data_IF_047494555448
#
_entry.id   IF_047494555448
#
_cell.length_a   1.000
_cell.length_b   1.000
_cell.length_c   1.000
_cell.angle_alpha   90.00
_cell.angle_beta   90.00
_cell.angle_gamma   90.00
#
_symmetry.space_group_name_H-M   'P 1'
#
loop_
_entity.id
_entity.type
_entity.pdbx_description
1 polymer ?
#
# COMPACT_ATOMS: atom_id res chain seq x y z
N UNK A 1 -10.33 -71.96 64.55
CA UNK A 1 -11.03 -71.16 63.76
C UNK A 1 -10.83 -69.71 63.89
N UNK A 2 -10.04 -68.80 63.41
CA UNK A 2 -9.77 -67.73 63.43
C UNK A 2 -10.09 -66.54 62.90
N UNK A 3 -10.12 -65.34 63.07
CA UNK A 3 -11.19 -64.09 62.41
C UNK A 3 -10.15 -63.92 60.71
N UNK A 4 -10.88 -63.79 59.60
CA UNK A 4 -10.00 -63.09 58.37
C UNK A 4 -10.20 -61.50 58.51
N UNK A 5 -9.01 -60.74 58.36
CA UNK A 5 -9.43 -59.18 58.33
C UNK A 5 -9.00 -58.96 56.92
N UNK A 6 -9.87 -58.70 56.61
CA UNK A 6 -10.01 -58.05 54.67
C UNK A 6 -9.10 -56.22 55.05
N UNK A 7 -8.30 -56.49 54.02
CA UNK A 7 -7.53 -55.37 53.97
C UNK A 7 -8.43 -54.82 53.00
N UNK A 8 -8.97 -53.22 52.97
CA UNK A 8 -9.12 -52.53 51.67
C UNK A 8 -7.95 -52.31 50.97
N UNK A 9 -8.09 -52.57 49.69
CA UNK A 9 -7.21 -51.78 48.81
C UNK A 9 -6.91 -50.61 48.60
N UNK A 10 -5.46 -49.87 48.65
CA UNK A 10 -5.41 -48.62 48.65
C UNK A 10 -5.64 -48.09 46.83
N UNK A 11 -6.13 -47.35 46.81
CA UNK A 11 -6.54 -46.71 45.61
C UNK A 11 -5.39 -45.80 44.52
N UNK A 12 -4.28 -45.63 45.21
CA UNK A 12 -2.89 -44.56 45.00
C UNK A 12 -1.79 -45.77 43.99
N UNK A 13 -2.07 -47.62 44.00
CA UNK A 13 -1.25 -48.04 44.02
C UNK A 13 -1.19 -48.25 42.42
N UNK A 14 -1.73 -47.63 41.42
CA UNK A 14 -2.05 -48.23 39.57
C UNK A 14 -1.64 -46.86 38.84
N UNK A 15 -0.69 -45.77 39.28
CA UNK A 15 -0.15 -44.86 38.17
C UNK A 15 0.68 -46.02 37.43
N UNK A 16 0.56 -45.82 35.96
CA UNK A 16 1.83 -46.12 35.29
C UNK A 16 2.75 -45.14 35.04
N UNK A 17 3.94 -45.70 34.77
CA UNK A 17 4.87 -45.30 34.45
C UNK A 17 4.97 -44.09 33.13
N UNK A 18 4.93 -42.84 33.15
CA UNK A 18 5.47 -41.73 32.29
C UNK A 18 6.12 -41.59 31.32
N UNK A 19 6.28 -41.64 30.03
CA UNK A 19 6.77 -41.93 28.79
C UNK A 19 7.58 -41.24 29.02
N UNK A 20 9.24 -41.67 28.27
CA UNK A 20 10.23 -40.86 28.36
C UNK A 20 10.65 -39.49 27.95
N UNK A 21 10.93 -38.38 28.23
CA UNK A 21 10.75 -37.63 27.30
C UNK A 21 11.79 -37.47 26.17
N UNK A 22 11.48 -36.58 25.46
CA UNK A 22 11.81 -36.38 24.03
C UNK A 22 13.72 -36.01 24.14
N UNK A 23 14.60 -37.00 23.63
CA UNK A 23 16.09 -36.52 23.60
C UNK A 23 16.26 -35.38 22.53
N UNK A 24 16.63 -34.46 23.01
CA UNK A 24 17.75 -33.03 22.10
C UNK A 24 18.69 -33.93 21.20
N UNK A 25 18.56 -34.16 20.35
CA UNK A 25 19.40 -34.10 19.04
C UNK A 25 20.04 -32.59 18.82
N UNK A 26 21.38 -32.22 19.80
CA UNK A 26 21.94 -31.11 18.72
C UNK A 26 22.53 -31.77 17.03
N UNK A 27 21.57 -31.43 16.14
CA UNK A 27 22.22 -31.49 15.11
C UNK A 27 21.09 -31.53 13.75
N UNK A 28 21.20 -29.99 13.74
CA UNK A 28 21.25 -29.56 12.25
C UNK A 28 21.85 -28.40 11.92
N UNK A 29 22.57 -27.48 12.84
CA UNK A 29 22.65 -26.07 12.80
C UNK A 29 23.91 -25.70 12.07
N UNK A 30 25.26 -26.88 12.34
CA UNK A 30 26.49 -26.36 11.57
C UNK A 30 26.11 -26.52 10.12
N UNK A 31 25.01 -27.57 9.68
CA UNK A 31 24.59 -27.55 8.45
C UNK A 31 23.87 -26.51 7.30
N UNK A 32 23.20 -25.68 8.68
CA UNK A 32 22.64 -24.80 8.28
C UNK A 32 23.30 -23.61 8.21
N UNK A 33 24.94 -23.07 8.88
CA UNK A 33 25.73 -21.99 9.21
C UNK A 33 26.63 -22.43 7.34
N UNK A 34 26.63 -23.23 7.59
CA UNK A 34 27.60 -23.96 6.33
C UNK A 34 27.11 -23.37 4.86
N UNK A 35 26.05 -24.01 5.12
CA UNK A 35 25.26 -23.21 3.53
C UNK A 35 24.70 -21.92 3.53
N UNK A 36 24.01 -21.15 4.70
CA UNK A 36 24.51 -19.32 4.35
C UNK A 36 25.66 -19.46 4.23
N UNK A 37 27.12 -20.32 4.42
CA UNK A 37 27.89 -19.10 4.19
C UNK A 37 28.16 -19.57 2.84
N UNK A 38 28.26 -20.82 2.13
CA UNK A 38 28.39 -20.87 0.17
C UNK A 38 27.40 -20.22 0.00
N UNK A 39 26.33 -19.80 0.04
CA UNK A 39 24.98 -18.63 -0.31
C UNK A 39 25.43 -17.28 -0.41
N UNK A 40 26.64 -16.81 0.83
CA UNK A 40 27.38 -15.24 0.68
C UNK A 40 28.29 -15.38 -0.12
N UNK A 41 29.28 -16.64 -0.57
CA UNK A 41 30.27 -16.11 -1.23
C UNK A 41 30.16 -16.52 -2.80
N UNK A 42 28.57 -17.08 -3.13
CA UNK A 42 28.14 -17.02 -4.58
C UNK A 42 27.68 -15.36 -5.14
N UNK A 43 27.81 -14.26 -4.61
CA UNK A 43 27.25 -13.13 -5.07
C UNK A 43 28.63 -12.45 -5.57
N UNK A 44 29.43 -12.54 -5.41
CA UNK A 44 31.06 -11.47 -5.70
C UNK A 44 31.39 -11.92 -6.98
N UNK A 45 30.80 -12.06 -7.82
CA UNK A 45 31.42 -12.50 -8.87
C UNK A 45 30.56 -12.25 -10.81
N UNK A 46 28.87 -11.29 -9.99
CA UNK A 46 28.16 -10.77 -11.05
C UNK A 46 27.94 -9.14 -11.12
N UNK A 47 28.91 -8.45 -10.27
CA UNK A 47 28.99 -7.32 -10.15
C UNK A 47 29.56 -6.25 -10.84
N UNK A 48 30.91 -6.45 -11.60
CA UNK A 48 31.87 -6.04 -12.08
C UNK A 48 31.82 -5.86 -13.42
N UNK A 49 30.88 -5.97 -14.52
CA UNK A 49 31.02 -5.77 -15.69
C UNK A 49 30.18 -4.77 -16.18
N UNK A 50 29.32 -3.76 -15.73
CA UNK A 50 28.29 -2.86 -16.05
C UNK A 50 29.06 -1.96 -15.84
N UNK A 51 29.80 -1.35 -15.08
CA UNK A 51 30.65 -0.09 -14.83
C UNK A 51 31.58 0.21 -16.33
N UNK A 52 31.89 1.14 -17.02
CA UNK A 52 32.38 1.66 -17.74
C UNK A 52 31.66 1.33 -19.49
N UNK A 53 30.78 1.70 -20.06
CA UNK A 53 30.50 2.30 -21.30
C UNK A 53 29.96 3.30 -21.39
N UNK A 54 30.68 4.42 -21.54
CA UNK A 54 30.54 6.21 -22.14
C UNK A 54 31.35 5.91 -23.31
N UNK A 55 30.81 6.36 -24.48
CA UNK A 55 31.32 6.48 -25.58
C UNK A 55 32.21 8.34 -25.47
N UNK A 56 32.73 8.36 -25.64
CA UNK A 56 33.43 9.59 -25.40
C UNK A 56 34.09 9.87 -26.89
N UNK A 57 33.04 10.42 -27.61
CA UNK A 57 33.23 11.18 -28.92
C UNK A 57 34.47 12.15 -28.66
N UNK A 58 35.73 11.64 -30.00
CA UNK A 58 36.37 12.53 -29.83
C UNK A 58 36.72 13.42 -30.54
N UNK A 59 37.30 14.45 -29.71
CA UNK A 59 37.22 16.09 -30.60
C UNK A 59 39.07 16.17 -31.57
N UNK A 60 38.67 16.43 -32.91
CA UNK A 60 39.54 16.81 -33.88
C UNK A 60 39.01 17.97 -34.78
N UNK A 61 40.30 18.83 -34.87
CA UNK A 61 39.55 20.12 -35.46
C UNK A 61 39.96 20.13 -37.38
N UNK A 62 38.51 21.18 -37.56
CA UNK A 62 38.86 21.37 -39.10
C UNK A 62 38.18 20.75 -40.08
N UNK A 63 37.68 21.54 -41.35
CA UNK A 63 37.76 23.17 -41.54
C UNK A 63 36.41 23.89 -42.04
N UNK A 64 36.43 25.25 -41.88
CA UNK A 64 35.79 26.59 -42.25
C UNK A 64 35.34 26.54 -43.27
N UNK A 65 33.39 26.57 -43.76
CA UNK A 65 33.08 27.49 -44.26
C UNK A 65 30.98 27.21 -44.89
N UNK A 66 30.49 28.08 -44.98
CA UNK A 66 30.07 29.39 -44.96
C UNK A 66 29.06 29.83 -43.83
N UNK A 67 29.30 30.75 -43.40
CA UNK A 67 27.97 31.51 -42.28
C UNK A 67 26.58 31.92 -43.27
N UNK A 68 25.82 30.85 -43.11
CA UNK A 68 24.20 31.22 -42.82
C UNK A 68 23.55 31.98 -42.19
N UNK A 69 22.81 33.25 -42.69
CA UNK A 69 22.36 34.44 -41.82
C UNK A 69 21.81 34.21 -40.54
N UNK A 70 21.80 34.54 -39.62
CA UNK A 70 21.14 34.73 -38.26
C UNK A 70 19.82 34.47 -38.62
N UNK A 71 19.01 33.31 -38.04
CA UNK A 71 17.31 33.53 -37.16
C UNK A 71 17.77 33.72 -36.48
N UNK A 72 17.20 34.19 -35.15
CA UNK A 72 17.49 34.54 -33.67
C UNK A 72 16.88 33.24 -32.87
N UNK A 73 17.03 33.17 -32.20
CA UNK A 73 16.70 32.33 -31.68
C UNK A 73 15.30 32.02 -30.96
N UNK A 74 14.49 31.12 -31.28
CA UNK A 74 13.00 31.75 -31.28
C UNK A 74 12.74 31.60 -29.28
N UNK A 75 12.65 32.72 -28.89
CA UNK A 75 12.55 32.40 -27.29
C UNK A 75 11.34 31.69 -27.10
N UNK A 76 10.87 30.80 -27.31
CA UNK A 76 9.64 30.13 -26.85
C UNK A 76 9.64 28.58 -27.12
N UNK A 77 11.42 28.03 -27.26
CA UNK A 77 11.47 26.84 -27.01
C UNK A 77 11.91 26.11 -25.65
N UNK A 78 11.65 26.75 -24.79
CA UNK A 78 11.91 26.69 -23.36
C UNK A 78 10.92 25.42 -23.20
N UNK A 79 11.44 24.13 -23.51
CA UNK A 79 10.82 22.94 -22.60
C UNK A 79 9.96 23.75 -21.25
N UNK A 80 8.60 23.44 -21.12
CA UNK A 80 8.22 24.18 -19.66
C UNK A 80 8.66 23.25 -18.93
N UNK A 81 9.70 23.65 -17.69
CA UNK A 81 10.13 23.14 -16.34
C UNK A 81 9.29 21.42 -16.07
N UNK A 82 9.69 20.60 -16.69
CA UNK A 82 8.60 19.81 -16.24
C UNK A 82 8.24 19.64 -15.07
N UNK A 83 6.89 20.00 -14.71
CA UNK A 83 6.42 19.98 -12.96
C UNK A 83 7.19 18.78 -12.30
N UNK A 84 7.67 18.81 -11.33
CA UNK A 84 8.09 17.83 -10.67
C UNK A 84 6.94 16.65 -10.28
N UNK A 85 6.69 15.74 -10.77
CA UNK A 85 5.81 14.93 -10.69
C UNK A 85 5.36 15.09 -8.92
N UNK A 86 4.53 15.68 -8.69
CA UNK A 86 3.64 15.40 -7.46
C UNK A 86 3.58 13.96 -7.25
N UNK A 87 4.53 13.27 -6.15
CA UNK A 87 4.33 11.50 -5.58
C UNK A 87 4.09 11.88 -4.29
N UNK A 88 3.23 10.87 -3.49
CA UNK A 88 3.54 10.39 -2.31
C UNK A 88 3.56 8.66 -2.22
N UNK A 89 3.96 8.37 -0.92
CA UNK A 89 4.25 6.66 -0.99
C UNK A 89 4.24 6.80 0.83
N UNK A 90 3.38 6.24 1.23
CA UNK A 90 3.24 6.04 2.63
C UNK A 90 2.86 4.58 2.71
N UNK A 91 3.65 3.92 4.13
CA UNK A 91 3.64 2.56 4.68
C UNK A 91 3.01 2.46 6.14
N UNK A 92 2.11 1.84 6.27
CA UNK A 92 1.93 2.15 7.40
C UNK A 92 2.72 1.34 8.55
N UNK A 93 2.57 1.84 9.61
CA UNK A 93 3.13 2.12 11.12
C UNK A 93 2.55 0.85 11.51
N UNK A 94 1.27 0.82 11.56
CA UNK A 94 0.28 -0.25 12.70
C UNK A 94 0.62 -1.63 12.11
N UNK A 95 0.43 -2.25 12.82
CA UNK A 95 0.96 -3.94 13.28
C UNK A 95 -0.22 -4.34 13.47
N UNK A 96 -0.84 -3.73 14.50
CA UNK A 96 -2.08 -4.59 15.23
C UNK A 96 -2.96 -3.52 14.75
N UNK A 97 -4.54 -4.40 14.75
CA UNK A 97 -5.64 -3.96 14.45
C UNK A 97 -6.41 -3.49 15.12
N UNK A 98 -6.21 -2.33 15.09
CA UNK A 98 -6.03 -1.05 16.62
C UNK A 98 -7.75 -0.15 15.53
N UNK A 99 -8.55 0.00 15.70
CA UNK A 99 -9.88 1.44 15.14
C UNK A 99 -9.11 2.24 15.68
N UNK A 100 -9.31 3.16 14.79
CA UNK A 100 -9.31 4.74 14.68
C UNK A 100 -8.23 5.37 13.54
N UNK A 101 -7.80 6.66 13.62
CA UNK A 101 -6.67 6.50 12.30
C UNK A 101 -5.02 6.17 12.38
N UNK A 102 -4.70 5.05 11.08
CA UNK A 102 -3.63 4.83 10.87
C UNK A 102 -2.59 6.19 10.89
N UNK A 103 -1.50 5.35 11.84
CA UNK A 103 -0.13 6.10 11.82
C UNK A 103 0.71 5.46 10.65
N UNK A 104 1.64 6.18 9.83
CA UNK A 104 2.31 6.09 8.58
C UNK A 104 3.34 6.55 8.59
N UNK A 105 4.76 6.15 8.23
CA UNK A 105 6.16 6.45 8.23
C UNK A 105 6.25 6.86 6.65
N UNK A 106 6.68 8.45 7.24
CA UNK A 106 7.13 9.77 6.24
C UNK A 106 8.24 9.77 6.22
N UNK A 107 9.08 9.55 6.76
CA UNK A 107 10.53 9.35 6.57
C UNK A 107 11.45 8.47 4.56
N UNK A 108 11.85 9.20 4.13
CA UNK A 108 12.18 8.85 2.92
C UNK A 108 13.52 8.15 2.70
N UNK A 109 13.79 7.60 3.86
CA UNK A 109 15.13 6.76 4.24
C UNK A 109 14.32 5.34 4.56
N UNK A 110 13.60 4.88 4.49
CA UNK A 110 12.80 3.86 4.78
C UNK A 110 12.18 3.26 3.26
N UNK A 111 12.46 2.33 3.06
CA UNK A 111 12.19 1.58 1.76
C UNK A 111 10.39 1.50 1.45
N UNK A 112 10.27 2.11 0.50
CA UNK A 112 8.76 2.27 0.04
C UNK A 112 8.21 3.64 0.80
N UNK A 113 8.54 3.97 1.49
CA UNK A 113 8.30 5.55 1.53
C UNK A 113 8.80 6.17 0.87
N UNK A 114 7.95 7.14 0.33
CA UNK A 114 8.41 8.49 -1.25
C UNK A 114 7.53 9.69 0.02
N UNK A 115 8.06 10.73 -0.03
CA UNK A 115 7.35 12.03 0.28
C UNK A 115 8.11 13.45 -1.00
N UNK A 116 7.26 13.24 -1.91
CA UNK A 116 7.66 14.53 -2.98
C UNK A 116 7.67 15.95 -2.48
N UNK A 117 7.98 16.68 -3.08
CA UNK A 117 7.87 18.40 -2.89
C UNK A 117 6.27 18.55 -2.85
N UNK A 118 6.11 19.81 -1.99
CA UNK A 118 4.84 19.84 -1.66
C UNK A 118 3.40 18.94 -0.95
N UNK A 119 4.57 17.83 -0.79
CA UNK A 119 3.40 16.72 0.35
C UNK A 119 4.02 16.91 1.70
N UNK A 120 3.35 16.86 2.73
CA UNK A 120 4.07 16.39 4.40
C UNK A 120 3.09 15.96 5.06
N UNK A 121 3.69 14.84 5.63
CA UNK A 121 2.05 14.46 7.11
C UNK A 121 3.29 14.72 8.22
N UNK A 122 1.97 15.11 9.14
CA UNK A 122 1.87 15.78 10.09
C UNK A 122 1.38 14.29 11.04
N UNK A 123 2.42 14.32 12.18
CA UNK A 123 2.47 12.65 12.38
C UNK A 123 1.72 12.67 13.88
N UNK A 124 1.04 14.29 14.26
CA UNK A 124 0.03 14.27 15.70
C UNK A 124 -1.04 14.09 15.42
N UNK A 125 -1.51 14.75 13.98
CA UNK A 125 -3.13 14.44 13.11
C UNK A 125 -3.07 13.15 12.91
N UNK A 126 -2.23 12.39 12.17
CA UNK A 126 -1.63 11.51 11.61
C UNK A 126 -2.35 11.47 10.18
N UNK A 127 -2.29 12.78 9.77
CA UNK A 127 -2.52 13.32 8.32
C UNK A 127 -1.58 13.76 7.22
N UNK A 128 -1.85 13.32 6.01
CA UNK A 128 -1.05 13.52 4.61
C UNK A 128 -2.05 14.88 4.55
N UNK A 129 -0.97 16.02 4.12
CA UNK A 129 -0.80 17.27 3.80
C UNK A 129 -0.73 17.51 2.29
N UNK A 130 -1.75 18.07 1.19
CA UNK A 130 -1.25 18.49 0.04
C UNK A 130 -1.24 19.82 -0.21
N UNK A 131 0.06 20.26 -0.50
CA UNK A 131 0.10 21.94 -0.61
C UNK A 131 -0.20 22.33 -2.04
N UNK A 132 -0.07 21.79 -2.84
CA UNK A 132 -0.65 22.10 -4.49
C UNK A 132 -1.71 21.41 -4.98
N UNK A 133 -2.78 22.35 -5.30
CA UNK A 133 -4.01 21.94 -5.96
C UNK A 133 -3.75 21.37 -6.67
N UNK A 134 -5.19 20.04 -7.33
CA UNK A 134 -4.58 19.76 -8.45
C UNK A 134 -5.86 18.26 -8.33
N UNK A 135 -5.88 17.60 -9.75
CA UNK A 135 -6.18 15.92 -9.52
C UNK A 135 -5.57 14.96 -9.47
N UNK A 136 -5.59 14.17 -8.36
CA UNK A 136 -4.35 13.47 -7.30
C UNK A 136 -5.27 11.80 -8.03
N UNK A 137 -4.35 10.69 -8.98
CA UNK A 137 -4.94 9.80 -8.50
C UNK A 137 -4.19 9.05 -6.85
N UNK A 138 -5.57 8.35 -6.14
CA UNK A 138 -5.36 8.29 -4.74
C UNK A 138 -5.42 6.87 -4.60
N UNK A 139 -4.63 5.73 -3.96
CA UNK A 139 -4.76 4.38 -3.88
C UNK A 139 -4.36 4.08 -2.50
N UNK A 140 -5.34 3.25 -1.69
CA UNK A 140 -5.24 2.40 -0.87
C UNK A 140 -4.43 1.08 -1.54
N UNK A 141 -3.57 0.27 -0.38
CA UNK A 141 -3.62 -1.29 -0.62
C UNK A 141 -3.46 -1.71 1.11
N UNK A 142 -4.22 -2.83 1.19
CA UNK A 142 -4.51 -3.10 2.74
C UNK A 142 -4.12 -4.83 2.71
N UNK A 143 -3.50 -5.23 3.33
CA UNK A 143 -2.69 -6.56 3.19
C UNK A 143 -2.99 -7.08 4.81
N UNK A 144 -3.32 -7.63 5.17
CA UNK A 144 -3.41 -8.93 6.61
C UNK A 144 -2.84 -10.02 6.51
N UNK A 145 -2.29 -10.57 7.63
CA UNK A 145 -2.20 -11.48 7.68
C UNK A 145 -2.95 -12.46 8.83
N UNK A 146 -3.04 -13.80 9.11
CA UNK A 146 -3.40 -14.46 10.20
C UNK A 146 -2.29 -15.02 11.16
N UNK A 147 -2.17 -14.22 12.14
CA UNK A 147 -1.11 -14.43 13.14
C UNK A 147 -1.19 -15.78 14.38
N UNK A 148 -2.84 -15.91 14.31
CA UNK A 148 -3.54 -17.28 15.21
C UNK A 148 -4.25 -18.04 14.14
N UNK A 149 -3.70 -19.38 14.03
CA UNK A 149 -4.52 -20.02 13.35
C UNK A 149 -5.80 -20.75 13.28
N UNK A 150 -6.05 -20.78 14.96
CA UNK A 150 -6.94 -21.13 15.74
C UNK A 150 -8.45 -20.69 15.52
N UNK A 151 -8.42 -19.34 15.05
CA UNK A 151 -9.73 -18.68 15.44
C UNK A 151 -9.56 -17.27 14.77
N UNK A 152 -10.38 -16.10 14.30
CA UNK A 152 -10.18 -15.43 13.52
C UNK A 152 -11.02 -14.99 12.20
N UNK A 153 -12.35 -14.32 12.24
CA UNK A 153 -13.28 -14.19 10.87
C UNK A 153 -14.06 -12.49 10.75
N UNK A 154 -14.40 -12.48 10.37
CA UNK A 154 -14.71 -11.42 9.96
C UNK A 154 -14.26 -10.43 9.60
N UNK A 155 -14.95 -8.96 9.30
CA UNK A 155 -14.30 -8.00 8.47
C UNK A 155 -13.52 -6.93 8.58
N UNK A 156 -12.25 -6.29 7.73
CA UNK A 156 -11.82 -5.34 8.78
C UNK A 156 -11.82 -4.17 7.42
N UNK A 157 -12.07 -2.90 7.47
CA UNK A 157 -12.32 -1.95 6.67
C UNK A 157 -11.07 -0.77 6.62
N UNK A 158 -10.95 -0.23 5.68
CA UNK A 158 -9.72 1.20 5.78
C UNK A 158 -11.16 2.42 4.84
N UNK A 159 -10.76 3.70 5.56
CA UNK A 159 -11.49 4.71 4.59
C UNK A 159 -10.89 6.02 4.96
N UNK A 160 -10.50 6.48 3.72
CA UNK A 160 -9.73 7.78 3.42
C UNK A 160 -10.79 9.11 3.75
N UNK A 161 -10.54 9.64 4.62
CA UNK A 161 -11.41 10.73 4.91
C UNK A 161 -10.67 11.83 4.62
N UNK A 162 -11.40 13.20 3.78
CA UNK A 162 -11.21 14.50 3.45
C UNK A 162 -11.34 15.55 4.81
N UNK A 163 -10.25 16.18 5.20
CA UNK A 163 -10.44 17.57 5.94
C UNK A 163 -10.33 18.50 5.58
N UNK A 164 -11.21 19.64 5.86
CA UNK A 164 -11.96 19.67 7.40
C UNK A 164 -13.44 18.38 6.91
N UNK A 165 -14.09 17.29 7.58
CA UNK A 165 -14.90 16.71 7.53
C UNK A 165 -16.10 17.31 7.33
N UNK A 166 -16.44 18.18 5.70
CA UNK A 166 -17.41 18.22 5.54
C UNK A 166 -18.44 17.02 4.76
N UNK A 167 -19.68 17.19 5.74
CA UNK A 167 -21.06 16.10 5.71
C UNK A 167 -20.71 14.99 5.04
N UNK A 168 -20.01 14.63 4.39
CA UNK A 168 -19.29 13.51 3.46
C UNK A 168 -18.83 12.29 3.50
N UNK A 169 -19.22 11.18 2.74
CA UNK A 169 -19.05 10.12 3.00
C UNK A 169 -17.22 10.05 3.03
N UNK A 170 -16.79 8.87 3.20
CA UNK A 170 -15.47 8.67 3.01
C UNK A 170 -15.17 8.61 1.59
N UNK A 171 -14.00 9.59 1.12
CA UNK A 171 -13.45 9.41 0.03
C UNK A 171 -13.06 8.37 -1.25
N UNK A 172 -12.56 7.56 -0.53
CA UNK A 172 -12.16 5.96 -0.75
C UNK A 172 -12.53 4.69 0.43
N UNK A 173 -13.10 3.67 0.12
CA UNK A 173 -13.14 3.15 1.24
C UNK A 173 -13.09 1.49 0.68
N UNK A 174 -12.05 0.35 1.37
CA UNK A 174 -11.97 -0.88 1.11
C UNK A 174 -11.97 -1.58 2.44
N UNK A 175 -13.01 -2.51 2.32
CA UNK A 175 -13.12 -3.36 3.43
C UNK A 175 -12.96 -5.10 2.52
N UNK A 176 -12.18 -5.84 3.33
CA UNK A 176 -11.42 -7.12 3.19
C UNK A 176 -12.54 -7.99 4.41
N UNK A 177 -13.29 -9.49 3.92
CA UNK A 177 -13.80 -9.77 4.15
C UNK A 177 -12.32 -11.48 4.84
N UNK A 178 -12.52 -11.80 5.79
CA UNK A 178 -11.31 -12.38 6.83
C UNK A 178 -12.17 -14.02 6.94
N UNK A 179 -11.85 -15.11 6.15
CA UNK A 179 -12.03 -16.77 5.94
C UNK A 179 -12.04 -16.94 7.50
N UNK A 180 -13.23 -17.67 8.13
CA UNK A 180 -12.40 -18.66 9.51
C UNK A 180 -11.81 -19.40 9.32
N UNK A 181 -10.96 -19.69 10.25
CA UNK A 181 -9.70 -20.78 10.13
C UNK A 181 -10.52 -22.54 9.32
N UNK A 182 -9.53 -23.04 8.43
CA UNK A 182 -10.03 -23.88 8.07
C UNK A 182 -8.12 -24.57 6.91
N UNK A 183 -8.17 -25.88 6.79
CA UNK A 183 -7.15 -26.42 6.29
C UNK A 183 -6.86 -25.82 4.71
N UNK A 184 -7.89 -25.18 4.00
CA UNK A 184 -8.27 -24.51 2.84
C UNK A 184 -8.31 -22.71 3.19
N UNK A 185 -8.21 -22.49 3.91
CA UNK A 185 -8.59 -21.29 4.21
C UNK A 185 -7.30 -20.60 3.96
N UNK A 186 -7.21 -19.13 3.17
CA UNK A 186 -5.75 -18.36 3.44
C UNK A 186 -5.87 -17.94 4.69
N UNK A 187 -4.12 -17.73 5.49
CA UNK A 187 -3.64 -17.22 6.09
C UNK A 187 -3.19 -15.79 5.57
N UNK A 188 -3.67 -15.15 4.54
CA UNK A 188 -3.53 -13.70 3.87
C UNK A 188 -4.62 -13.40 3.53
N UNK A 189 -5.50 -11.96 3.68
CA UNK A 189 -5.79 -11.30 2.78
C UNK A 189 -5.67 -9.90 1.87
N UNK A 190 -5.65 -9.51 1.09
CA UNK A 190 -5.17 -8.32 0.22
C UNK A 190 -6.59 -7.67 -0.32
N UNK A 191 -6.60 -6.35 -0.72
CA UNK A 191 -7.21 -5.71 -1.34
C UNK A 191 -6.83 -4.43 -1.58
N UNK A 192 -7.19 -3.94 -3.07
CA UNK A 192 -6.44 -2.13 -3.64
C UNK A 192 -7.81 -1.87 -3.84
N UNK A 193 -7.71 -0.46 -3.39
CA UNK A 193 -8.78 0.61 -4.19
C UNK A 193 -8.71 2.11 -4.63
N UNK A 194 -8.73 2.17 -5.44
CA UNK A 194 -8.31 3.70 -5.85
C UNK A 194 -9.15 4.92 -6.37
N UNK A 195 -8.94 6.19 -6.45
CA UNK A 195 -9.94 7.28 -6.84
C UNK A 195 -9.25 8.39 -7.59
N UNK A 196 -9.82 9.01 -8.26
CA UNK A 196 -9.68 10.17 -8.59
C UNK A 196 -9.94 10.73 -7.98
N UNK A 197 -8.89 12.05 -6.58
CA UNK A 197 -9.99 13.10 -6.13
C UNK A 197 -9.50 14.56 -6.52
N UNK A 198 -10.43 15.10 -6.72
CA UNK A 198 -9.66 16.68 -6.35
C UNK A 198 -9.40 17.35 -4.77
N UNK A 199 -7.82 17.33 -5.08
CA UNK A 199 -7.46 18.20 -3.79
C UNK A 199 -7.07 19.39 -4.02
N UNK A 200 -7.59 20.21 -2.93
CA UNK A 200 -7.49 21.55 -2.85
C UNK A 200 -5.97 22.25 -1.79
N UNK A 201 -5.62 23.16 -2.14
CA UNK A 201 -4.49 23.79 -1.45
C UNK A 201 -4.59 23.65 -0.08
N UNK A 202 -3.44 22.74 0.96
CA UNK A 202 -3.93 22.66 2.09
C UNK A 202 -4.62 21.31 2.65
N UNK A 203 -5.23 20.82 1.38
CA UNK A 203 -6.18 19.26 1.66
C UNK A 203 -5.01 18.11 2.68
N UNK A 204 -6.72 17.97 3.97
CA UNK A 204 -5.40 16.98 4.62
C UNK A 204 -6.63 15.50 4.54
N UNK A 205 -5.56 15.00 4.19
CA UNK A 205 -6.19 13.28 3.95
C UNK A 205 -5.44 11.95 5.44
N UNK A 206 -6.80 11.73 5.85
CA UNK A 206 -6.47 10.66 6.87
C UNK A 206 -7.12 9.65 6.79
N UNK A 207 -6.66 7.82 7.19
CA UNK A 207 -7.06 7.05 6.68
C UNK A 207 -7.45 6.30 8.22
N UNK A 208 -8.28 5.95 8.22
CA UNK A 208 -9.09 5.00 9.52
C UNK A 208 -9.47 3.67 9.45
N UNK A 209 -9.12 2.90 10.14
CA UNK A 209 -8.93 0.92 10.33
C UNK A 209 -10.51 1.19 11.33
N UNK A 210 -11.31 0.35 10.56
CA UNK A 210 -12.24 -0.39 11.18
C UNK A 210 -12.28 -2.15 11.56
N UNK A 211 -11.78 -2.69 12.07
CA UNK A 211 -11.87 -4.50 12.19
C UNK A 211 -13.31 -4.73 13.53
N UNK A 212 -13.90 -5.73 13.01
CA UNK A 212 -14.63 -6.81 13.47
C UNK A 212 -14.47 -7.26 15.10
N UNK A 213 -15.18 -7.32 15.89
CA UNK A 213 -14.58 -7.84 17.39
C UNK A 213 -13.66 -9.50 16.67
N UNK A 214 -14.13 -10.25 16.12
CA UNK A 214 -14.06 -11.29 15.61
C UNK A 214 -12.33 -11.77 14.65
N UNK A 215 -11.76 -10.10 14.42
CA UNK A 215 -11.05 -10.38 13.44
C UNK A 215 -9.74 -9.66 14.53
N UNK A 216 -9.80 -9.01 15.25
CA UNK A 216 -8.52 -8.47 16.29
C UNK A 216 -8.04 -9.19 16.76
N UNK A 217 -8.32 -10.48 17.30
CA UNK A 217 -7.26 -11.10 17.97
C UNK A 217 -6.35 -11.85 17.61
N UNK A 218 -6.48 -12.41 16.47
CA UNK A 218 -6.19 -13.31 14.85
C UNK A 218 -5.61 -13.14 13.98
N UNK A 219 -5.80 -11.72 12.94
CA UNK A 219 -5.48 -10.92 12.30
C UNK A 219 -4.26 -9.77 12.75
N UNK A 220 -3.90 -9.64 11.77
CA UNK A 220 -2.52 -8.09 11.74
C UNK A 220 -2.53 -7.76 10.48
N UNK A 221 -2.36 -6.10 10.30
CA UNK A 221 -1.54 -5.79 9.31
C UNK A 221 -0.49 -6.18 9.02
N UNK A 222 -0.07 -6.86 7.68
CA UNK A 222 1.17 -7.02 7.33
C UNK A 222 2.12 -6.13 7.49
N UNK A 223 3.28 -6.05 7.71
CA UNK A 223 4.42 -4.80 7.97
C UNK A 223 5.02 -4.82 6.64
N UNK A 224 4.71 -3.57 6.53
CA UNK A 224 5.50 -2.78 5.09
C UNK A 224 4.34 -3.28 3.49
N UNK A 225 2.90 -3.52 3.96
CA UNK A 225 2.80 -4.07 3.02
C UNK A 225 0.85 -3.28 2.92
N UNK A 226 0.63 -2.80 3.96
CA UNK A 226 -0.11 -1.74 3.84
C UNK A 226 -0.01 -0.29 3.35
N UNK A 227 -0.42 0.33 2.20
CA UNK A 227 0.32 1.20 1.55
C UNK A 227 -0.86 2.62 0.89
N UNK A 228 -0.49 3.32 1.69
CA UNK A 228 -1.36 4.87 0.69
C UNK A 228 -0.64 5.34 -0.34
N UNK A 229 -1.13 6.11 -1.09
CA UNK A 229 -0.29 6.37 -2.35
C UNK A 229 -1.02 7.13 -3.03
N UNK A 230 -0.28 8.67 -3.41
CA UNK A 230 -0.89 9.54 -4.62
C UNK A 230 -0.18 9.82 -5.30
N UNK A 231 -0.37 10.50 -6.58
CA UNK A 231 0.03 11.14 -7.78
C UNK A 231 -0.86 12.12 -8.35
N UNK A 232 -0.08 13.50 -8.54
CA UNK A 232 -0.94 14.80 -9.40
C UNK A 232 -1.02 14.26 -10.25
N UNK A 233 -2.36 13.94 -10.86
CA UNK A 233 -2.49 13.79 -12.53
C UNK A 233 -2.65 15.01 -13.64
N UNK A 234 -3.37 15.91 -12.65
CA UNK A 234 -3.48 17.69 -13.21
C UNK A 234 -3.26 18.83 -12.34
N UNK A 235 -2.82 19.58 -12.68
CA UNK A 235 -2.98 20.62 -12.18
C UNK A 235 -4.25 21.78 -12.22
N UNK A 236 -4.86 21.25 -12.87
CA UNK A 236 -6.00 22.37 -13.13
C UNK A 236 -7.57 21.32 -13.01
N UNK A 237 -8.71 21.62 -13.03
CA UNK A 237 -9.57 20.83 -13.63
C UNK A 237 -9.75 21.58 -14.86
N UNK A 238 -9.98 20.39 -16.32
CA UNK A 238 -10.67 21.69 -16.91
C UNK A 238 -11.88 21.95 -16.88
N UNK A 239 -11.21 23.80 -17.01
CA UNK A 239 -12.53 24.88 -17.01
C UNK A 239 -13.20 24.44 -18.46
N UNK A 240 -14.17 23.48 -18.98
CA UNK A 240 -15.05 23.92 -19.66
C UNK A 240 -15.71 22.46 -19.73
N UNK A 241 -15.99 21.44 -18.70
CA UNK A 241 -17.27 20.59 -19.11
C UNK A 241 -18.49 21.35 -18.70
N UNK A 242 -18.67 22.21 -19.08
CA UNK A 242 -19.80 22.46 -19.62
C UNK A 242 -20.35 21.55 -20.29
N UNK A 243 -20.41 20.56 -20.30
CA UNK A 243 -21.86 19.91 -21.65
C UNK A 243 -22.34 20.63 -22.13
N UNK A 244 -22.65 20.90 -23.53
CA UNK A 244 -23.73 21.31 -24.07
C UNK A 244 -24.82 20.55 -23.55
N UNK A 245 -25.55 21.16 -23.26
CA UNK A 245 -27.14 20.16 -23.52
C UNK A 245 -27.05 19.38 -24.80
N UNK A 246 -26.84 17.95 -24.48
CA UNK A 246 -27.39 17.51 -25.36
C UNK A 246 -28.39 17.75 -26.32
N UNK A 247 -28.16 17.30 -28.36
CA UNK A 247 -28.64 17.74 -28.65
C UNK A 247 -30.14 16.65 -28.54
N UNK A 248 -31.79 17.58 -27.75
CA UNK A 248 -32.47 16.72 -28.13
C UNK A 248 -33.05 16.69 -28.95
N UNK A 249 -33.04 15.49 -29.92
CA UNK A 249 -33.37 15.10 -31.06
C UNK A 249 -34.69 15.46 -31.58
N UNK A 250 -35.45 16.47 -30.93
CA UNK A 250 -36.40 17.27 -31.76
C UNK A 250 -36.66 16.23 -33.42
N UNK A 251 -37.04 15.46 -33.58
CA UNK A 251 -37.68 14.44 -34.51
C UNK A 251 -38.30 15.64 -35.97
N UNK A 252 -38.52 15.20 -36.83
CA UNK A 252 -39.33 15.90 -37.72
C UNK A 252 -40.02 16.60 -37.88
N UNK A 253 -40.46 17.52 -37.32
CA UNK A 253 -41.94 18.51 -36.88
C UNK A 253 -42.77 18.15 -37.84
N UNK A 254 -44.20 17.17 -36.89
CA UNK A 254 -45.46 17.08 -38.38
C UNK A 254 -45.91 18.37 -38.11
N UNK A 255 -46.59 19.14 -39.29
CA UNK A 255 -46.90 20.32 -39.25
C UNK A 255 -48.68 19.80 -38.77
N UNK A 256 -49.00 21.05 -38.16
CA UNK A 256 -50.69 20.43 -37.76
C UNK A 256 -51.41 20.55 -38.39
N UNK A 257 -52.88 19.59 -38.21
CA UNK A 257 -53.79 19.73 -39.03
C UNK A 257 -54.77 20.90 -39.51
N UNK A 258 -54.56 21.50 -40.70
CA UNK A 258 -55.67 22.34 -41.17
C UNK A 258 -57.14 22.42 -40.96
N UNK A 259 -57.75 23.08 -40.01
CA UNK A 259 -59.28 23.44 -39.89
C UNK A 259 -59.87 23.91 -41.22
N UNK A 260 -60.33 23.06 -42.16
CA UNK A 260 -61.81 23.34 -42.29
C UNK A 260 -62.77 21.98 -41.89
#
# INVERSE_FOLDING_TARGET
>A
MCPRADAVPDPEAQRPPAPPGPACRPLPWALSVALLLLLLAGTCAACWLSAWVAPAASAAPGPSLPRVPEQPPDARARLPDSPQAVFAQLVAQDVQLTEGPLRWYSDPALAGVFLGPGLSYDQHSRELMVAEPGVYYVFLHLKLQRVVSSFGSGSVSVALHLQPLGAGAAALALTLDLPPPSSKAPDSASGFRSSLLHLGPGQRLGVHLRAEAGAHPAWQLAQGATILGLFRVATKVPAGLSLPPWPIDTGPGYPPPDRE
#
